data_IF_900936344337
#
_entry.id   IF_900936344337
#
_cell.length_a   1.000
_cell.length_b   1.000
_cell.length_c   1.000
_cell.angle_alpha   90.00
_cell.angle_beta   90.00
_cell.angle_gamma   90.00
#
_symmetry.space_group_name_H-M   'P 1'
#
loop_
_entity.id
_entity.type
_entity.pdbx_description
1 polymer ?
#
# COMPACT_ATOMS: atom_id res chain seq x y z
N UNK A 1 1.57 3.66 -24.36
CA UNK A 1 1.73 4.97 -23.80
C UNK A 1 0.51 5.20 -22.63
N UNK A 2 1.58 5.37 -21.76
CA UNK A 2 0.69 5.79 -19.82
C UNK A 2 0.53 7.47 -20.35
N UNK A 3 -0.40 8.35 -19.91
CA UNK A 3 -0.48 9.25 -19.67
C UNK A 3 -0.41 9.01 -18.34
N UNK A 4 -0.24 10.76 -17.74
CA UNK A 4 0.10 11.24 -15.97
C UNK A 4 -1.10 10.03 -14.95
N UNK A 5 -2.74 10.15 -15.61
CA UNK A 5 -4.00 9.87 -15.11
C UNK A 5 -3.74 8.81 -15.52
N UNK A 6 -3.61 8.22 -16.25
CA UNK A 6 -2.90 6.14 -16.36
C UNK A 6 -1.89 5.78 -15.10
N UNK A 7 -1.19 6.73 -14.59
CA UNK A 7 0.34 6.68 -13.59
C UNK A 7 -1.27 6.94 -12.34
N UNK A 8 -1.25 7.84 -12.33
CA UNK A 8 -2.46 7.93 -10.82
C UNK A 8 -3.31 6.82 -10.73
N UNK A 9 -4.10 6.40 -11.53
CA UNK A 9 -5.10 5.28 -11.51
C UNK A 9 -4.53 4.42 -10.93
N UNK A 10 -3.45 3.92 -11.28
CA UNK A 10 -2.77 2.97 -11.21
C UNK A 10 -2.27 2.40 -9.74
N UNK A 11 -2.11 3.97 -9.43
CA UNK A 11 -1.22 4.35 -7.54
C UNK A 11 -2.78 4.45 -6.87
N UNK A 12 -3.92 5.21 -7.08
CA UNK A 12 -4.91 4.73 -6.60
C UNK A 12 -5.54 3.22 -6.10
N UNK A 13 -5.40 2.86 -7.45
CA UNK A 13 -5.63 0.99 -7.37
C UNK A 13 -4.58 0.07 -6.64
N UNK A 14 -3.49 0.55 -6.28
CA UNK A 14 -2.63 0.22 -5.21
C UNK A 14 -3.39 0.51 -3.90
N UNK A 15 -3.18 1.62 -3.05
CA UNK A 15 -3.56 2.25 -2.06
C UNK A 15 -4.61 1.85 -1.80
N UNK A 16 -5.65 1.64 -2.79
CA UNK A 16 -7.18 0.96 -2.57
C UNK A 16 -7.13 -0.35 -2.45
N UNK A 17 -6.15 -1.53 -2.88
CA UNK A 17 -6.13 -2.98 -2.77
C UNK A 17 -5.26 -2.90 -1.61
N UNK A 18 -4.10 -2.43 -1.07
CA UNK A 18 -3.59 -2.74 -0.08
C UNK A 18 -4.74 -2.29 1.08
N UNK A 19 -5.52 -0.91 1.47
CA UNK A 19 -6.44 -0.50 2.12
C UNK A 19 -6.97 -2.24 2.26
N UNK A 20 -8.21 -2.63 1.47
CA UNK A 20 -8.69 -4.02 1.52
C UNK A 20 -7.94 -4.85 1.62
N UNK A 21 -6.46 -5.14 1.49
CA UNK A 21 -5.71 -6.45 2.10
C UNK A 21 -5.78 -6.07 3.62
N UNK A 22 -5.46 -4.95 4.42
CA UNK A 22 -5.51 -4.79 5.98
C UNK A 22 -6.37 -4.82 6.12
N UNK A 23 -7.60 -4.71 5.63
CA UNK A 23 -8.87 -4.26 6.62
C UNK A 23 -9.38 -5.88 6.08
N UNK A 24 -8.96 -6.50 5.17
CA UNK A 24 -9.53 -8.46 5.28
C UNK A 24 -8.88 -8.92 6.60
N UNK A 25 -7.84 -8.41 6.43
CA UNK A 25 -6.66 -9.37 7.73
C UNK A 25 -6.96 -8.89 9.09
N UNK A 26 -7.28 -7.48 8.96
CA UNK A 26 -8.01 -7.35 10.52
C UNK A 26 -9.48 -8.14 10.89
N UNK A 27 -10.28 -9.07 9.68
CA UNK A 27 -11.72 -8.91 9.56
C UNK A 27 -11.11 -10.52 10.12
N UNK A 28 -9.82 -11.47 9.98
CA UNK A 28 -9.84 -12.47 9.92
C UNK A 28 -8.88 -12.68 11.65
N UNK A 29 -9.02 -11.71 11.90
CA UNK A 29 -8.67 -11.67 13.89
C UNK A 29 -9.70 -10.73 14.62
N UNK A 30 -10.52 -11.04 14.28
CA UNK A 30 -11.73 -10.19 15.28
C UNK A 30 -11.37 -10.73 16.69
N UNK A 31 -10.96 -11.92 16.58
CA UNK A 31 -10.77 -12.58 18.53
C UNK A 31 -10.00 -12.23 18.90
N UNK A 32 -8.34 -11.46 18.25
CA UNK A 32 -7.44 -11.11 18.56
C UNK A 32 -7.31 -9.45 18.28
N UNK A 33 -8.03 -8.78 19.80
CA UNK A 33 -8.17 -7.31 19.48
C UNK A 33 -7.21 -6.43 19.52
N UNK A 34 -5.79 -7.49 19.53
CA UNK A 34 -4.57 -6.45 19.11
C UNK A 34 -3.73 -6.24 17.48
N UNK A 35 -4.22 -7.51 17.48
CA UNK A 35 -3.67 -7.64 15.41
C UNK A 35 -4.84 -7.19 15.18
N UNK A 36 -6.36 -7.11 15.19
CA UNK A 36 -7.52 -6.26 14.72
C UNK A 36 -7.47 -4.94 14.91
N UNK A 37 -7.18 -4.17 15.77
CA UNK A 37 -6.77 -2.68 15.96
C UNK A 37 -5.53 -2.54 14.95
N UNK A 38 -4.57 -3.21 15.19
CA UNK A 38 -3.17 -2.90 14.18
C UNK A 38 -3.39 -2.97 13.05
N UNK A 39 -4.07 -3.71 12.07
CA UNK A 39 -4.82 -4.02 10.66
C UNK A 39 -5.47 -2.86 10.51
N UNK A 40 -6.92 -2.33 11.40
CA UNK A 40 -7.59 -1.52 11.00
C UNK A 40 -7.16 -0.05 11.15
N UNK A 41 -5.80 0.04 11.88
CA UNK A 41 -5.18 0.86 11.60
C UNK A 41 -4.49 1.34 10.40
N UNK A 42 -3.81 0.12 9.95
CA UNK A 42 -2.46 0.47 8.62
C UNK A 42 -3.58 0.56 7.53
N UNK A 43 -5.43 -0.10 7.62
CA UNK A 43 -6.06 -0.09 6.57
C UNK A 43 -6.64 1.68 6.39
N UNK A 44 -6.57 2.29 7.84
CA UNK A 44 -7.22 3.62 7.44
C UNK A 44 -5.60 4.65 7.14
N UNK A 45 -4.73 4.41 7.21
CA UNK A 45 -3.62 4.91 6.58
C UNK A 45 -3.46 4.88 5.08
N UNK A 46 -3.68 3.57 4.47
CA UNK A 46 -3.91 3.44 2.95
C UNK A 46 -5.18 3.81 2.71
N UNK A 47 -5.98 3.90 3.36
CA UNK A 47 -7.39 4.98 2.84
C UNK A 47 -6.68 6.19 2.82
N UNK A 48 -5.30 7.26 3.21
CA UNK A 48 -5.39 8.49 3.31
C UNK A 48 -4.36 9.01 2.15
N UNK A 49 -3.61 7.58 1.79
CA UNK A 49 -2.83 7.95 0.71
C UNK A 49 -3.64 7.47 -0.48
N UNK A 50 -4.78 6.82 -0.46
CA UNK A 50 -5.89 6.37 -1.63
C UNK A 50 -6.55 8.29 -1.93
N UNK A 51 -6.71 9.01 -0.41
CA UNK A 51 -6.82 10.13 -0.99
C UNK A 51 -6.26 11.49 -1.14
N UNK A 52 -4.56 10.81 -0.85
CA UNK A 52 -3.69 11.89 -1.31
C UNK A 52 -3.39 12.05 -2.97
N UNK A 53 -3.94 10.50 -3.55
CA UNK A 53 -3.32 9.94 -4.69
C UNK A 53 -4.77 10.49 -5.77
N UNK A 54 -5.88 10.24 -5.30
CA UNK A 54 -7.74 11.26 -5.86
C UNK A 54 -7.55 12.50 -5.69
N UNK A 55 -6.84 13.39 -4.95
CA UNK A 55 -6.62 14.86 -4.49
C UNK A 55 -5.56 15.68 -5.62
N UNK A 56 -4.69 14.60 -5.98
CA UNK A 56 -3.85 14.86 -7.01
C UNK A 56 -4.93 14.67 -8.72
N UNK A 57 -5.14 13.60 -8.95
CA UNK A 57 -6.00 13.46 -10.02
C UNK A 57 -6.84 14.65 -10.33
N UNK A 58 -7.50 15.07 -8.92
CA UNK A 58 -8.25 16.18 -9.39
C UNK A 58 -7.42 17.52 -9.58
N UNK A 59 -6.28 17.85 -9.79
CA UNK A 59 -5.01 18.61 -9.65
C UNK A 59 -4.98 18.57 -11.43
N UNK A 60 -4.71 17.51 -11.95
CA UNK A 60 -4.81 17.43 -13.29
C UNK A 60 -5.70 17.56 -13.86
N UNK A 61 -7.07 16.89 -13.62
CA UNK A 61 -8.13 17.10 -14.28
C UNK A 61 -8.65 18.93 -14.54
N UNK A 62 -8.23 19.01 -13.70
CA UNK A 62 -8.30 21.07 -13.94
C UNK A 62 -7.15 21.65 -14.66
N UNK A 63 -5.81 21.00 -15.19
CA UNK A 63 -4.68 21.65 -15.74
C UNK A 63 -3.92 20.62 -16.55
N UNK A 64 -5.24 19.64 -17.55
CA UNK A 64 -4.62 18.97 -18.35
C UNK A 64 -3.25 19.45 -19.46
N UNK A 65 -3.07 20.50 -19.80
CA UNK A 65 -2.04 21.03 -20.44
C UNK A 65 -0.51 21.52 -19.89
N UNK A 66 -0.84 20.68 -18.67
CA UNK A 66 0.27 21.49 -17.66
C UNK A 66 1.15 19.99 -17.56
N UNK A 67 0.23 18.72 -18.19
CA UNK A 67 1.24 17.58 -17.55
C UNK A 67 1.94 17.06 -19.74
N UNK A 68 3.13 16.74 -19.06
CA UNK A 68 3.68 16.04 -20.57
C UNK A 68 3.16 14.75 -20.44
N UNK A 69 2.74 14.50 -21.97
CA UNK A 69 2.73 12.91 -21.95
C UNK A 69 4.29 12.18 -22.72
N UNK A 70 4.22 11.34 -21.30
CA UNK A 70 5.80 10.32 -20.90
C UNK A 70 5.25 8.98 -21.17
N UNK A 71 5.49 8.19 -22.34
CA UNK A 71 5.77 6.95 -22.34
C UNK A 71 6.42 5.95 -21.05
N UNK A 72 5.23 5.66 -20.47
CA UNK A 72 6.02 5.42 -19.18
C UNK A 72 5.26 3.63 -19.16
N UNK A 73 6.81 2.57 -19.29
CA UNK A 73 6.17 1.03 -18.94
C UNK A 73 5.16 0.89 -17.52
N UNK A 74 3.86 0.10 -17.39
CA UNK A 74 3.79 0.07 -16.00
C UNK A 74 3.40 -1.29 -16.29
N UNK A 75 3.74 -2.12 -16.49
CA UNK A 75 3.65 -3.57 -16.05
C UNK A 75 4.05 -4.09 -15.00
N UNK A 76 4.76 -3.96 -14.36
CA UNK A 76 5.13 -3.86 -12.97
C UNK A 76 4.36 -3.27 -11.98
N UNK A 77 3.54 -2.65 -12.35
CA UNK A 77 2.97 -2.42 -11.19
C UNK A 77 1.56 -3.08 -11.20
N UNK A 78 1.12 -3.33 -12.62
CA UNK A 78 -0.07 -4.29 -12.52
C UNK A 78 0.48 -5.76 -12.35
N UNK A 79 1.52 -6.43 -12.35
CA UNK A 79 1.69 -7.31 -11.66
C UNK A 79 1.72 -7.44 -10.15
N UNK A 80 2.19 -6.41 -9.28
CA UNK A 80 2.47 -5.75 -7.98
C UNK A 80 0.73 -5.90 -7.63
N UNK A 81 -0.27 -5.07 -8.46
CA UNK A 81 -1.81 -4.70 -8.12
C UNK A 81 -2.46 -6.62 -8.41
N UNK A 82 -1.94 -6.97 -9.18
CA UNK A 82 -2.80 -8.12 -9.58
C UNK A 82 -2.46 -9.36 -8.45
N UNK A 83 -0.98 -9.41 -7.53
CA UNK A 83 -0.47 -10.17 -6.66
C UNK A 83 -1.32 -9.96 -5.58
N UNK A 84 -1.26 -8.69 -4.84
CA UNK A 84 -1.94 -8.12 -4.04
C UNK A 84 -3.53 -8.69 -3.86
N UNK A 85 -3.88 -8.20 -5.15
CA UNK A 85 -5.49 -8.82 -4.82
C UNK A 85 -5.87 -10.18 -4.89
N UNK A 86 -4.65 -11.30 -5.29
CA UNK A 86 -4.64 -12.44 -5.47
C UNK A 86 -4.20 -13.16 -3.96
N UNK A 87 -4.38 -12.12 -2.91
CA UNK A 87 -3.69 -12.76 -1.50
C UNK A 87 -5.07 -13.40 -0.74
N UNK A 88 -6.22 -12.81 -1.00
CA UNK A 88 -7.09 -13.29 -0.14
C UNK A 88 -8.02 -14.60 -0.82
N UNK A 89 -7.59 -15.04 -1.88
CA UNK A 89 -8.44 -15.98 -2.78
C UNK A 89 -6.95 -17.23 -2.29
N UNK A 90 -5.86 -17.26 -2.49
CA UNK A 90 -4.63 -18.00 -2.13
C UNK A 90 -4.46 -18.26 -0.14
N UNK A 91 -4.56 -17.29 0.25
CA UNK A 91 -4.07 -17.79 1.96
C UNK A 91 -5.66 -17.96 2.50
N UNK A 92 -5.63 -19.05 3.04
CA UNK A 92 -6.88 -19.72 3.73
C UNK A 92 -6.33 -19.74 5.67
N UNK A 93 -6.60 -19.35 6.38
CA UNK A 93 -6.59 -19.77 7.68
C UNK A 93 -5.24 -19.08 8.31
N UNK A 94 -5.13 -17.58 8.05
CA UNK A 94 -4.06 -16.89 7.98
C UNK A 94 -3.78 -17.17 9.87
N UNK A 95 -2.39 -17.35 10.10
CA UNK A 95 -2.01 -16.92 11.20
C UNK A 95 -1.17 -16.22 11.84
N UNK A 96 -1.49 -15.23 12.76
CA UNK A 96 -1.11 -13.92 13.08
C UNK A 96 0.54 -13.96 12.96
N UNK A 97 1.35 -14.60 12.89
CA UNK A 97 3.04 -14.99 11.97
C UNK A 97 2.72 -14.91 10.52
N UNK A 98 1.89 -15.73 9.87
CA UNK A 98 1.90 -15.29 8.51
C UNK A 98 0.98 -13.95 8.12
N UNK A 99 0.34 -13.13 8.79
CA UNK A 99 -0.02 -12.30 8.67
C UNK A 99 0.67 -10.99 8.84
N UNK A 100 1.34 -11.10 9.85
CA UNK A 100 2.78 -10.18 9.93
C UNK A 100 3.98 -10.32 9.36
N UNK A 101 4.42 -11.27 8.45
CA UNK A 101 5.11 -11.87 7.43
C UNK A 101 5.01 -11.34 6.35
N UNK A 102 3.93 -11.57 5.55
CA UNK A 102 3.13 -10.93 4.68
C UNK A 102 2.84 -9.65 4.65
N UNK A 103 2.52 -8.67 5.78
CA UNK A 103 2.39 -7.17 5.35
C UNK A 103 3.70 -6.81 5.50
N UNK A 104 5.01 -7.19 6.36
CA UNK A 104 6.23 -6.79 6.14
C UNK A 104 6.60 -7.32 5.04
N UNK A 105 6.79 -8.21 4.30
CA UNK A 105 6.68 -8.56 3.06
C UNK A 105 6.35 -7.28 1.53
N UNK A 106 4.96 -6.93 1.73
CA UNK A 106 4.57 -6.09 0.91
C UNK A 106 5.12 -4.69 0.97
N UNK A 107 5.01 -3.87 2.22
CA UNK A 107 5.81 -3.04 2.88
C UNK A 107 6.79 -2.68 2.60
N UNK A 108 7.42 -3.79 2.39
CA UNK A 108 9.31 -4.00 2.02
C UNK A 108 9.44 -4.14 0.47
N UNK A 109 8.51 -4.16 -0.22
CA UNK A 109 9.16 -4.65 -2.18
C UNK A 109 9.93 -3.31 -2.38
N UNK A 110 10.99 -3.95 -3.00
CA UNK A 110 11.86 -3.15 -3.42
C UNK A 110 10.69 -2.58 -5.30
N UNK A 111 10.50 -3.49 -5.66
CA UNK A 111 9.33 -2.67 -6.97
C UNK A 111 9.03 -1.81 -6.98
N UNK A 112 7.95 -1.60 -6.16
CA UNK A 112 7.34 -0.57 -5.64
C UNK A 112 8.40 0.80 -5.55
N UNK A 113 9.28 0.79 -4.85
CA UNK A 113 9.95 1.45 -4.62
C UNK A 113 11.10 1.93 -5.91
N UNK A 114 11.13 0.97 -6.90
CA UNK A 114 12.21 1.19 -7.72
C UNK A 114 11.09 2.19 -8.88
N UNK A 115 9.70 1.64 -9.17
CA UNK A 115 8.91 2.34 -9.78
C UNK A 115 8.95 3.77 -9.74
N UNK A 116 8.16 4.01 -8.35
CA UNK A 116 8.17 5.38 -7.90
C UNK A 116 9.26 6.53 -8.37
N UNK A 117 10.60 5.79 -8.92
CA UNK A 117 11.81 6.51 -9.07
C UNK A 117 11.50 7.03 -10.78
N UNK A 118 10.96 5.93 -10.96
CA UNK A 118 10.70 6.17 -13.20
C UNK A 118 9.43 7.37 -13.13
N UNK A 119 8.51 6.74 -12.24
CA UNK A 119 7.59 7.81 -11.84
C UNK A 119 7.59 9.49 -11.74
N UNK A 120 8.89 9.59 -10.96
CA UNK A 120 9.17 11.15 -10.90
C UNK A 120 10.24 11.63 -11.79
N UNK A 121 10.66 10.89 -12.72
CA UNK A 121 11.56 11.46 -13.73
C UNK A 121 10.69 11.66 -15.05
N UNK A 122 9.55 10.76 -15.15
CA UNK A 122 8.88 10.89 -16.33
C UNK A 122 7.57 12.39 -15.90
N UNK A 123 7.57 11.92 -14.60
CA UNK A 123 6.30 13.15 -13.87
C UNK A 123 7.11 13.92 -12.89
N UNK A 124 7.80 15.13 -12.95
CA UNK A 124 8.47 15.66 -11.94
C UNK A 124 7.06 16.44 -11.08
N UNK A 125 6.58 16.65 -11.62
CA UNK A 125 5.13 17.76 -10.94
C UNK A 125 4.40 16.31 -9.98
N UNK A 126 4.56 14.78 -9.91
CA UNK A 126 3.99 14.13 -9.06
C UNK A 126 4.88 13.54 -7.99
N UNK A 127 6.03 14.54 -7.85
CA UNK A 127 7.35 14.26 -6.64
C UNK A 127 6.88 13.87 -5.52
N UNK A 128 6.42 15.49 -5.12
CA UNK A 128 6.33 15.91 -3.76
C UNK A 128 5.00 14.50 -2.96
N UNK A 129 3.98 14.49 -4.00
CA UNK A 129 3.00 12.72 -4.12
C UNK A 129 3.39 11.56 -3.63
N UNK A 130 4.63 11.38 -4.35
CA UNK A 130 5.66 10.05 -4.63
C UNK A 130 6.39 10.01 -3.22
N UNK A 131 7.21 11.26 -2.97
CA UNK A 131 7.89 11.35 -1.36
C UNK A 131 7.16 10.67 -0.59
N UNK A 132 5.95 11.73 -0.78
CA UNK A 132 5.05 11.61 0.91
C UNK A 132 4.61 10.19 1.31
N UNK A 133 4.21 9.28 -0.11
CA UNK A 133 3.54 8.08 -0.22
C UNK A 133 4.70 6.82 0.09
N UNK A 134 6.01 7.06 -0.40
CA UNK A 134 7.16 6.32 -0.07
C UNK A 134 8.00 6.57 1.20
N UNK A 135 7.36 7.59 1.43
CA UNK A 135 8.36 7.71 3.44
C UNK A 135 7.04 7.31 3.99
N UNK A 136 5.46 7.09 3.72
CA UNK A 136 4.71 6.76 4.78
C UNK A 136 5.02 5.06 4.94
N UNK A 137 5.17 4.34 3.43
CA UNK A 137 5.42 2.92 3.13
C UNK A 137 6.83 2.75 4.27
N UNK A 138 7.91 3.58 4.31
CA UNK A 138 9.04 3.34 4.93
C UNK A 138 8.36 3.49 6.38
N UNK A 139 7.61 4.42 7.03
CA UNK A 139 6.95 4.39 8.70
C UNK A 139 6.30 3.30 8.82
N UNK A 140 5.45 2.59 7.83
CA UNK A 140 4.77 1.31 7.72
C UNK A 140 5.88 0.43 7.95
N UNK A 141 6.54 0.03 7.40
CA UNK A 141 7.43 -1.34 7.74
C UNK A 141 7.99 -1.12 8.76
N UNK A 142 8.69 -0.19 9.56
CA UNK A 142 9.07 -0.05 10.79
C UNK A 142 8.03 -0.54 11.98
N UNK A 143 6.76 0.78 11.87
CA UNK A 143 5.56 -0.01 12.46
C UNK A 143 5.68 -1.19 12.84
N UNK A 144 5.20 -2.16 11.77
CA UNK A 144 5.16 -3.16 11.08
C UNK A 144 6.14 -4.22 11.80
N UNK A 145 7.52 -3.67 11.90
CA UNK A 145 8.50 -4.96 12.40
C UNK A 145 8.30 -4.73 13.93
N UNK A 146 8.60 -3.60 14.57
CA UNK A 146 8.22 -3.00 15.83
C UNK A 146 6.85 -3.64 16.19
N UNK A 147 5.62 -3.83 15.75
CA UNK A 147 4.74 -4.44 16.54
C UNK A 147 5.08 -6.12 16.35
N UNK A 148 5.39 -6.85 15.46
CA UNK A 148 5.34 -7.95 15.16
C UNK A 148 6.48 -8.75 16.06
N UNK A 149 7.84 -7.55 15.99
CA UNK A 149 8.74 -8.01 17.55
C UNK A 149 7.94 -8.34 18.47
N UNK A 150 7.11 -7.23 19.05
CA UNK A 150 6.53 -7.09 20.70
C UNK A 150 5.34 -8.49 20.26
N UNK A 151 4.74 -8.47 19.27
CA UNK A 151 3.54 -8.92 19.47
C UNK A 151 3.91 -11.01 19.50
N UNK A 152 5.22 -11.37 18.67
CA UNK A 152 5.65 -12.54 19.31
C UNK A 152 6.45 -12.62 19.88
N UNK A 153 7.31 -11.90 20.24
CA UNK A 153 7.97 -12.13 21.89
C UNK A 153 7.25 -11.89 23.15
N UNK A 154 6.07 -11.26 23.20
CA UNK A 154 4.65 -11.67 24.21
C UNK A 154 3.79 -13.21 24.38
N UNK A 155 3.93 -13.51 23.24
CA UNK A 155 3.06 -14.76 23.09
C UNK A 155 1.70 -14.00 22.52
N UNK A 156 0.38 -14.33 22.25
CA UNK A 156 -0.42 -13.87 22.37
C UNK A 156 -0.78 -14.10 23.32
N UNK A 157 -1.25 -13.02 24.29
CA UNK A 157 -2.55 -12.96 25.66
C UNK A 157 -3.39 -14.04 25.47
N UNK A 158 -3.56 -14.88 26.30
CA UNK A 158 -4.04 -15.86 26.46
C UNK A 158 -5.17 -14.74 26.98
N UNK A 159 -6.54 -14.63 26.52
CA UNK A 159 -8.05 -14.45 26.48
C UNK A 159 -8.57 -15.05 27.27
N UNK A 160 -8.42 -14.61 28.26
CA UNK A 160 -9.48 -15.53 30.16
C UNK A 160 -10.82 -14.77 29.44
#
# INVERSE_FOLDING_TARGET
MANIMTVLNMLEEIEISMKNLYQWISEEFTDNTELYRFFQRMSREEETHAGMVKYQKRLVRQNPNSFNEVSTDLSELQEFLQFISSIPEREHNLTPERALKLAIELEGMDEERMYRGVIVESYPELRELIHNLTRSDEEHCIFLKDFARRYLESGPASGE
#
